data_IF_538804093498
#
_entry.id   IF_538804093498
#
_cell.length_a   1.000
_cell.length_b   1.000
_cell.length_c   1.000
_cell.angle_alpha   90.00
_cell.angle_beta   90.00
_cell.angle_gamma   90.00
#
_symmetry.space_group_name_H-M   'P 1'
#
loop_
_entity.id
_entity.type
_entity.pdbx_description
1 polymer ?
#
# COMPACT_ATOMS: atom_id res chain seq x y z
N UNK A 1 2.43 -16.70 -0.24
CA UNK A 1 1.61 -15.70 -0.49
C UNK A 1 1.88 -14.35 -1.75
N UNK A 2 0.90 -14.11 -2.36
CA UNK A 2 1.25 -13.13 -3.29
C UNK A 2 1.75 -12.03 -3.11
N UNK A 3 2.64 -11.40 -3.77
CA UNK A 3 2.81 -9.98 -3.16
C UNK A 3 3.18 -9.13 -4.77
N UNK A 4 2.78 -7.93 -4.18
CA UNK A 4 3.00 -6.77 -5.17
C UNK A 4 3.81 -5.35 -4.39
N UNK A 5 4.88 -4.78 -4.89
CA UNK A 5 5.35 -3.95 -5.12
C UNK A 5 5.35 -2.73 -6.00
N UNK A 6 4.60 -1.51 -6.02
CA UNK A 6 4.30 -0.75 -6.81
C UNK A 6 5.31 0.81 -6.59
N UNK A 7 6.14 1.05 -7.78
CA UNK A 7 6.69 2.33 -7.33
C UNK A 7 7.97 2.25 -6.26
N UNK A 8 8.60 0.70 -5.74
CA UNK A 8 9.15 0.99 -4.83
C UNK A 8 10.29 1.50 -4.48
N UNK A 9 11.04 2.47 -3.85
CA UNK A 9 12.51 2.63 -3.70
C UNK A 9 13.48 1.61 -4.05
N UNK A 10 14.43 1.72 -4.54
CA UNK A 10 15.61 0.87 -4.52
C UNK A 10 15.92 0.29 -3.97
N UNK A 11 15.90 0.22 -2.61
CA UNK A 11 16.20 -0.89 -1.34
C UNK A 11 15.18 -1.37 -0.47
N UNK A 12 13.61 -1.30 -1.08
CA UNK A 12 12.67 -1.66 -0.68
C UNK A 12 12.38 -3.33 -0.21
N UNK A 13 13.14 -3.83 -0.99
CA UNK A 13 13.72 -5.88 -1.27
C UNK A 13 14.14 -5.55 -0.26
N UNK A 14 15.68 -4.94 0.49
CA UNK A 14 16.05 -5.33 1.49
C UNK A 14 15.54 -5.35 2.76
N UNK A 15 14.78 -3.48 2.98
CA UNK A 15 13.64 -4.01 4.21
C UNK A 15 13.19 -4.80 4.49
N UNK A 16 12.82 -6.02 3.45
CA UNK A 16 12.32 -7.39 3.71
C UNK A 16 13.04 -8.54 3.43
N UNK A 17 13.80 -8.58 4.07
CA UNK A 17 15.15 -9.73 4.18
C UNK A 17 14.85 -11.13 5.04
N UNK A 18 14.07 -10.43 6.09
CA UNK A 18 13.68 -11.46 6.66
C UNK A 18 12.40 -11.67 6.38
N UNK A 19 12.09 -11.81 5.33
CA UNK A 19 10.16 -11.80 5.20
C UNK A 19 10.35 -13.44 4.95
N UNK A 20 9.07 -14.57 5.31
CA UNK A 20 8.71 -15.24 4.13
C UNK A 20 9.54 -15.84 3.49
N UNK A 21 10.23 -17.11 3.13
CA UNK A 21 10.74 -17.12 1.62
C UNK A 21 9.58 -17.91 0.97
N UNK A 22 8.37 -17.98 0.63
CA UNK A 22 7.16 -18.43 -0.29
C UNK A 22 6.54 -17.51 -0.59
N UNK A 23 6.84 -15.70 -0.61
CA UNK A 23 6.19 -14.80 -0.93
C UNK A 23 6.62 -14.82 -2.10
N UNK A 24 5.36 -15.25 -3.36
CA UNK A 24 5.27 -15.45 -4.52
C UNK A 24 5.01 -13.40 -5.13
N UNK A 25 6.27 -13.53 -5.78
CA UNK A 25 6.28 -11.82 -6.00
C UNK A 25 5.66 -11.57 -7.60
N UNK A 26 4.58 -11.17 -7.51
CA UNK A 26 4.01 -10.64 -8.89
C UNK A 26 4.81 -9.69 -9.96
N UNK A 27 4.94 -9.82 -11.11
CA UNK A 27 5.69 -8.74 -12.09
C UNK A 27 4.79 -7.67 -12.59
N UNK A 28 3.55 -7.78 -12.48
CA UNK A 28 2.82 -7.15 -12.81
C UNK A 28 1.63 -6.88 -11.86
N UNK A 29 1.02 -5.64 -11.77
CA UNK A 29 -0.70 -6.12 -11.41
C UNK A 29 -1.75 -7.06 -11.86
N UNK A 30 -1.85 -8.17 -11.04
CA UNK A 30 -2.94 -9.01 -10.96
C UNK A 30 -3.35 -9.38 -9.59
N UNK A 31 -4.53 -10.14 -9.46
CA UNK A 31 -5.12 -10.24 -8.34
C UNK A 31 -3.75 -10.71 -6.97
N UNK A 32 -3.78 -10.03 -6.12
CA UNK A 32 -2.56 -9.74 -5.04
C UNK A 32 -3.63 -10.34 -3.63
N UNK A 33 -2.48 -10.75 -2.46
CA UNK A 33 -2.85 -11.20 -1.40
C UNK A 33 -2.52 -9.58 -0.45
N UNK A 34 -1.31 -9.17 -0.99
CA UNK A 34 -0.13 -7.97 -0.12
C UNK A 34 0.08 -6.95 -1.15
N UNK A 35 0.03 -5.94 -1.13
CA UNK A 35 0.37 -4.81 -1.99
C UNK A 35 1.13 -3.73 -1.47
N UNK A 36 2.47 -3.50 -1.53
CA UNK A 36 2.98 -2.12 -0.97
C UNK A 36 3.22 -1.11 -2.11
N UNK A 37 2.54 -0.39 -1.98
CA UNK A 37 2.69 0.65 -3.15
C UNK A 37 3.22 2.62 -2.20
N UNK A 38 4.35 2.97 -2.86
CA UNK A 38 4.78 4.04 -3.05
C UNK A 38 4.06 5.28 -3.56
N UNK A 39 3.71 6.45 -2.92
CA UNK A 39 3.31 7.50 -3.68
C UNK A 39 3.93 8.86 -2.91
N UNK A 40 3.99 9.64 -4.30
CA UNK A 40 4.80 11.25 -3.49
C UNK A 40 3.59 12.41 -4.16
N UNK A 41 2.54 12.12 -4.42
CA UNK A 41 1.45 13.02 -4.55
C UNK A 41 0.18 11.97 -4.07
N UNK A 42 -0.54 13.10 -3.69
CA UNK A 42 -2.18 13.16 -4.01
C UNK A 42 -2.84 11.63 -5.50
N UNK A 43 -2.31 12.69 -6.43
CA UNK A 43 -2.74 12.24 -8.19
C UNK A 43 -2.28 10.96 -7.94
N UNK A 44 -0.78 10.57 -7.42
CA UNK A 44 -0.23 9.43 -7.83
C UNK A 44 -0.70 8.41 -7.15
N UNK A 45 -1.07 8.54 -5.49
CA UNK A 45 -1.67 7.94 -4.75
C UNK A 45 -3.62 7.33 -5.35
N UNK A 46 -3.93 8.22 -5.94
CA UNK A 46 -5.70 8.09 -6.28
C UNK A 46 -5.45 6.99 -7.37
N UNK A 47 -4.31 7.07 -8.44
CA UNK A 47 -3.78 6.17 -9.50
C UNK A 47 -3.59 5.10 -8.89
N UNK A 48 -2.83 4.93 -8.16
CA UNK A 48 -2.41 3.88 -7.41
C UNK A 48 -3.88 3.07 -6.78
N UNK A 49 -4.74 3.51 -6.29
CA UNK A 49 -6.07 2.84 -5.62
C UNK A 49 -6.38 2.14 -7.06
N UNK A 50 -7.02 3.23 -7.90
CA UNK A 50 -8.01 2.61 -9.14
C UNK A 50 -6.82 1.80 -9.67
N UNK A 51 -5.77 1.63 -9.85
CA UNK A 51 -4.76 0.01 -10.15
C UNK A 51 -4.99 -1.02 -9.23
N UNK A 52 -5.21 -0.44 -7.91
CA UNK A 52 -4.57 -2.14 -7.24
C UNK A 52 -6.47 -2.46 -6.33
N UNK A 53 -6.91 -1.36 -5.85
CA UNK A 53 -8.65 -2.22 -5.52
C UNK A 53 -9.06 -2.75 -6.18
N UNK A 54 -9.53 -3.12 -7.68
CA UNK A 54 -10.05 -4.10 -8.32
C UNK A 54 -9.43 -5.31 -8.50
N UNK A 55 -7.98 -5.05 -7.93
CA UNK A 55 -7.20 -7.00 -8.09
C UNK A 55 -7.11 -7.32 -6.31
N UNK A 56 -7.87 -6.52 -5.66
CA UNK A 56 -7.09 -6.91 -4.22
C UNK A 56 -8.08 -7.95 -3.55
N UNK A 57 -7.34 -9.03 -3.34
CA UNK A 57 -8.44 -10.02 -2.95
C UNK A 57 -9.31 -10.09 -1.62
N UNK A 58 -10.16 -11.14 -1.09
CA UNK A 58 -11.37 -10.23 -0.17
C UNK A 58 -10.77 -10.30 1.27
N UNK A 59 -9.62 -10.97 1.66
CA UNK A 59 -8.72 -11.12 2.39
C UNK A 59 -7.58 -10.11 2.40
N UNK A 60 -7.32 -9.58 1.22
CA UNK A 60 -5.86 -9.10 0.85
C UNK A 60 -5.49 -7.51 1.58
N UNK A 61 -4.38 -6.88 1.69
CA UNK A 61 -4.12 -5.93 2.20
C UNK A 61 -3.07 -5.34 1.21
N UNK A 62 -3.09 -3.45 1.22
CA UNK A 62 -2.84 -2.22 0.22
C UNK A 62 -2.18 -1.53 1.55
N UNK A 63 -0.59 -1.73 1.42
CA UNK A 63 -0.16 -0.61 2.29
C UNK A 63 0.24 0.47 1.75
N UNK A 64 -0.13 1.98 1.76
CA UNK A 64 0.21 3.09 1.13
C UNK A 64 1.51 3.50 2.32
N UNK A 65 2.41 4.21 1.09
CA UNK A 65 3.82 4.57 1.80
C UNK A 65 3.95 6.27 1.39
N UNK A 66 4.19 7.01 2.10
CA UNK A 66 4.16 8.08 1.51
C UNK A 66 5.39 9.17 2.41
N UNK A 67 5.96 9.99 1.63
CA UNK A 67 7.59 10.70 2.54
C UNK A 67 7.04 11.35 3.75
N UNK A 68 7.40 11.40 5.14
CA UNK A 68 7.40 11.43 5.81
C UNK A 68 7.69 13.23 5.78
N UNK A 69 6.87 14.00 6.69
CA UNK A 69 7.96 15.50 6.42
C UNK A 69 8.65 16.04 6.95
N UNK A 70 9.81 15.09 7.26
CA UNK A 70 10.93 15.36 7.58
C UNK A 70 11.80 14.72 6.19
N UNK A 71 11.13 14.06 5.57
CA UNK A 71 12.06 13.84 4.06
C UNK A 71 12.50 15.04 3.72
N UNK A 72 13.54 14.72 2.64
CA UNK A 72 14.09 15.95 1.42
C UNK A 72 13.13 15.68 0.60
N UNK A 73 12.16 14.98 0.41
CA UNK A 73 10.66 14.69 -1.07
C UNK A 73 9.68 15.47 -0.70
N UNK A 74 9.32 16.61 -1.56
CA UNK A 74 8.34 17.16 -1.65
C UNK A 74 7.29 16.51 -1.53
N UNK A 75 6.11 16.33 -0.69
CA UNK A 75 4.82 16.09 -1.07
C UNK A 75 3.51 16.70 -0.58
N UNK A 76 2.68 16.66 -0.88
CA UNK A 76 1.27 16.92 -0.88
C UNK A 76 0.54 16.39 0.29
N UNK A 77 1.22 14.63 0.74
CA UNK A 77 0.62 13.75 1.59
C UNK A 77 0.80 13.64 2.69
N UNK A 78 -0.13 13.35 3.49
CA UNK A 78 -0.52 13.77 5.17
C UNK A 78 -1.14 12.17 5.49
N UNK A 79 -1.00 12.13 6.90
CA UNK A 79 -2.12 10.22 7.05
C UNK A 79 -3.31 10.83 7.03
N UNK A 80 -3.96 11.63 7.24
CA UNK A 80 -5.60 12.13 7.28
C UNK A 80 -5.57 12.21 5.35
N UNK A 81 -4.55 12.75 4.69
CA UNK A 81 -5.14 12.96 2.72
C UNK A 81 -5.23 11.32 2.96
N UNK A 82 -3.87 10.50 3.32
CA UNK A 82 -4.15 9.32 2.49
C UNK A 82 -4.97 8.36 2.99
N UNK A 83 -5.73 8.44 3.97
CA UNK A 83 -7.08 7.70 4.37
C UNK A 83 -8.28 8.45 3.80
N UNK A 84 -8.10 9.58 3.76
CA UNK A 84 -9.81 9.97 2.87
C UNK A 84 -9.28 9.37 1.27
N UNK A 85 -8.50 9.51 0.81
CA UNK A 85 -7.89 8.76 -0.47
C UNK A 85 -8.22 7.38 -0.55
N UNK A 86 -7.97 7.09 0.38
CA UNK A 86 -7.94 5.20 0.88
C UNK A 86 -9.55 5.15 1.48
N UNK A 87 -10.47 5.89 1.70
CA UNK A 87 -11.67 5.85 2.02
C UNK A 87 -12.59 6.06 0.73
N UNK A 88 -11.90 6.91 -0.04
CA UNK A 88 -12.78 6.85 -1.63
C UNK A 88 -12.86 5.70 -2.33
N UNK A 89 -11.73 4.81 -1.94
CA UNK A 89 -11.69 4.08 -2.96
C UNK A 89 -12.08 2.44 -1.96
N UNK A 90 -13.19 2.99 -1.31
CA UNK A 90 -14.10 2.18 -0.84
C UNK A 90 -13.01 0.77 0.38
N UNK A 91 -11.85 1.32 0.57
CA UNK A 91 -11.49 0.81 1.20
C UNK A 91 -10.85 1.50 2.83
N UNK A 92 -11.02 0.41 4.04
CA UNK A 92 -10.61 1.40 5.21
C UNK A 92 -9.38 1.18 5.62
N UNK A 93 -8.75 1.85 6.72
CA UNK A 93 -7.17 1.49 7.83
C UNK A 93 -7.42 1.29 8.56
N UNK A 94 -6.52 0.14 9.04
CA UNK A 94 -6.41 -0.76 10.24
C UNK A 94 -5.22 -0.28 10.79
N UNK A 95 -3.89 0.08 10.43
CA UNK A 95 -2.73 -0.01 11.02
C UNK A 95 -1.96 0.79 10.43
N UNK A 96 -1.22 1.61 10.91
CA UNK A 96 -0.16 2.36 10.47
C UNK A 96 1.17 2.31 11.37
N UNK A 97 2.55 2.40 10.30
CA UNK A 97 3.65 2.29 10.97
C UNK A 97 4.68 3.53 9.68
N UNK A 98 6.22 3.41 10.94
CA UNK A 98 7.18 3.78 9.66
C UNK A 98 7.79 2.56 9.24
N UNK A 99 7.82 2.71 7.73
CA UNK A 99 8.50 1.57 6.99
C UNK A 99 9.54 1.81 7.24
N UNK A 100 10.53 2.74 7.12
CA UNK A 100 11.97 2.87 7.10
C UNK A 100 11.80 4.78 7.63
N UNK A 101 13.27 5.59 7.90
CA UNK A 101 13.90 6.26 7.86
C UNK A 101 12.76 7.42 7.23
N UNK A 102 12.71 6.98 6.09
CA UNK A 102 12.10 7.99 4.84
C UNK A 102 10.77 7.84 4.79
N UNK A 103 9.80 6.55 4.78
CA UNK A 103 8.60 6.81 4.82
C UNK A 103 7.74 5.95 5.64
N UNK A 104 6.56 6.51 5.84
CA UNK A 104 5.31 6.36 6.32
C UNK A 104 4.52 5.55 5.74
N UNK A 105 3.66 4.14 6.23
CA UNK A 105 2.69 3.25 5.87
C UNK A 105 1.87 3.29 6.60
N UNK A 106 0.98 2.85 5.77
CA UNK A 106 -0.54 3.06 6.23
C UNK A 106 -1.67 1.70 5.52
N UNK A 107 -1.96 0.52 6.44
CA UNK A 107 -2.90 -0.31 5.99
C UNK A 107 -4.13 -0.07 5.52
N UNK A 108 -4.40 -0.59 4.85
CA UNK A 108 -5.74 -0.93 4.16
C UNK A 108 -6.05 -2.33 3.88
N UNK A 109 -7.49 -2.52 3.95
CA UNK A 109 -8.15 -3.68 3.77
C UNK A 109 -10.25 -3.45 3.10
N UNK A 110 -10.43 -4.47 2.73
CA UNK A 110 -11.85 -4.60 2.22
C UNK A 110 -12.45 -4.04 3.80
N UNK A 111 -13.47 -3.10 3.84
CA UNK A 111 -14.47 -4.04 5.52
C UNK A 111 -14.79 -5.05 5.31
N UNK A 112 -14.86 -5.66 6.47
CA UNK A 112 -15.35 -6.82 6.83
C UNK A 112 -17.11 -7.37 6.60
N UNK A 113 -17.85 -6.23 6.14
CA UNK A 113 -18.93 -6.15 5.93
C UNK A 113 -19.18 -6.25 4.66
N UNK A 114 -18.60 -6.34 3.79
CA UNK A 114 -18.39 -5.99 2.08
C UNK A 114 -17.58 -6.96 1.63
N UNK A 115 -16.86 -7.56 2.65
CA UNK A 115 -16.20 -8.71 2.14
C UNK A 115 -17.67 -10.20 1.77
N UNK A 116 -17.18 -10.90 0.33
CA UNK A 116 -18.01 -12.16 -0.12
C UNK A 116 -17.43 -12.71 0.67
N UNK A 117 -17.99 -13.96 1.14
CA UNK A 117 -17.65 -15.14 2.16
C UNK A 117 -17.44 -16.26 0.91
N UNK A 118 -16.29 -16.41 1.45
CA UNK A 118 -15.46 -17.56 0.13
C UNK A 118 -16.72 -19.29 0.72
#
# INVERSE_FOLDING_TARGET
MRVLALNPPAHFRALLADAPADLAWLARVAPFDCAVAFAESAKELRAIFTKLEPKLTQDGMIWIAWPKKAAATKTDLHENLVRDIGLDADLVDIKVCAIDSTWSGLKFVRRVRDRVKS
#
